data_IF_237423072893
#
_entry.id   IF_237423072893
#
_cell.length_a   1.000
_cell.length_b   1.000
_cell.length_c   1.000
_cell.angle_alpha   90.00
_cell.angle_beta   90.00
_cell.angle_gamma   90.00
#
_symmetry.space_group_name_H-M   'P 1'
#
loop_
_entity.id
_entity.type
_entity.pdbx_description
1 polymer ?
#
# COMPACT_ATOMS: atom_id res chain seq x y z
N UNK A 1 -7.82 -1.21 12.62
CA UNK A 1 -8.34 -2.45 12.06
C UNK A 1 -7.81 -2.45 10.70
N UNK A 2 -7.58 -3.96 10.30
CA UNK A 2 -7.69 -3.95 9.29
C UNK A 2 -8.99 -4.60 8.53
N UNK A 3 -9.50 -4.25 7.24
CA UNK A 3 -10.11 -4.70 6.25
C UNK A 3 -10.30 -5.47 5.21
N UNK A 4 -10.66 -6.81 5.70
CA UNK A 4 -10.58 -7.73 4.24
C UNK A 4 -11.63 -7.84 3.14
N UNK A 5 -11.51 -7.82 1.84
CA UNK A 5 -12.50 -7.46 0.84
C UNK A 5 -11.91 -8.42 -0.15
N UNK A 6 -13.23 -9.25 -0.53
CA UNK A 6 -12.96 -10.18 -1.87
C UNK A 6 -13.40 -9.47 -3.04
N UNK A 7 -12.49 -9.88 -4.19
CA UNK A 7 -13.05 -9.30 -5.46
C UNK A 7 -12.87 -10.53 -6.51
N UNK A 8 -13.64 -10.45 -7.74
CA UNK A 8 -13.68 -11.71 -8.37
C UNK A 8 -13.31 -11.11 -9.91
N UNK A 9 -13.24 -9.94 -10.06
CA UNK A 9 -12.61 -9.29 -11.66
C UNK A 9 -12.15 -8.10 -11.44
N UNK A 10 -11.37 -7.34 -12.42
CA UNK A 10 -10.13 -6.09 -12.65
C UNK A 10 -11.23 -5.23 -12.10
N UNK A 11 -12.43 -5.29 -12.76
CA UNK A 11 -13.29 -3.93 -12.75
C UNK A 11 -13.91 -3.50 -11.00
N UNK A 12 -14.08 -4.85 -10.20
CA UNK A 12 -14.63 -5.38 -9.04
C UNK A 12 -13.53 -4.66 -7.88
N UNK A 13 -12.11 -5.09 -8.47
CA UNK A 13 -10.86 -4.33 -7.50
C UNK A 13 -10.82 -2.99 -8.08
N UNK A 14 -10.92 -2.74 -8.94
CA UNK A 14 -11.01 -0.87 -9.02
C UNK A 14 -11.92 -0.56 -8.49
N UNK A 15 -13.14 -0.85 -8.55
CA UNK A 15 -14.80 -0.04 -7.26
C UNK A 15 -13.80 -0.30 -6.20
N UNK A 16 -13.31 -1.14 -5.79
CA UNK A 16 -13.33 -1.34 -4.39
C UNK A 16 -11.82 -0.40 -3.42
N UNK A 17 -10.96 -0.40 -4.57
CA UNK A 17 -10.01 0.61 -4.21
C UNK A 17 -10.60 2.01 -4.45
N UNK A 18 -11.52 2.08 -5.10
CA UNK A 18 -11.38 3.52 -5.38
C UNK A 18 -12.71 3.67 -4.09
N UNK A 19 -13.46 2.78 -3.43
CA UNK A 19 -14.41 3.25 -2.86
C UNK A 19 -13.63 3.09 -1.82
N UNK A 20 -12.49 2.98 -1.18
CA UNK A 20 -12.31 2.62 0.22
C UNK A 20 -10.05 3.99 -0.11
N UNK A 21 -10.67 5.04 -0.29
CA UNK A 21 -9.24 5.68 -0.57
C UNK A 21 -8.96 6.16 0.67
N UNK A 22 -9.72 6.51 1.61
CA UNK A 22 -9.92 6.56 2.89
C UNK A 22 -8.84 5.68 4.00
N UNK A 23 -8.93 4.55 3.49
CA UNK A 23 -7.99 3.64 3.95
C UNK A 23 -6.61 3.15 3.01
N UNK A 24 -5.42 3.11 3.89
CA UNK A 24 -4.78 2.48 3.20
C UNK A 24 -4.59 0.90 2.83
N UNK A 25 -4.14 0.60 1.58
CA UNK A 25 -4.34 -0.53 0.75
C UNK A 25 -2.76 -1.39 0.85
N UNK A 26 -2.80 -2.56 1.69
CA UNK A 26 -1.33 -3.11 2.71
C UNK A 26 -1.15 -4.13 1.87
N UNK A 27 -2.44 -4.93 1.66
CA UNK A 27 -2.40 -6.17 1.00
C UNK A 27 -2.60 -6.80 0.08
N UNK A 28 -2.52 -7.49 -1.12
CA UNK A 28 -3.73 -7.82 -2.30
C UNK A 28 -2.75 -9.56 -2.33
N UNK A 29 -3.82 -10.16 -1.85
CA UNK A 29 -3.84 -11.91 -2.09
C UNK A 29 -4.59 -12.35 -3.03
N UNK A 30 -3.79 -12.88 -4.31
CA UNK A 30 -4.73 -13.56 -5.67
C UNK A 30 -4.33 -15.72 -4.73
N UNK A 31 -5.02 -16.06 -4.37
CA UNK A 31 -4.80 -17.40 -3.86
C UNK A 31 -6.31 -18.59 -4.36
N UNK A 32 -5.84 -19.62 -4.24
CA UNK A 32 -7.04 -20.45 -4.46
C UNK A 32 -8.25 -20.47 -4.12
N UNK A 33 -8.22 -19.83 -3.19
CA UNK A 33 -9.65 -19.76 -1.98
C UNK A 33 -10.11 -18.54 -2.77
N UNK A 34 -9.59 -17.83 -2.87
CA UNK A 34 -9.87 -16.63 -4.31
C UNK A 34 -9.07 -14.90 -4.49
N UNK A 35 -9.65 -13.84 -4.60
CA UNK A 35 -8.49 -12.70 -4.88
C UNK A 35 -9.05 -11.72 -3.47
N UNK A 36 -8.05 -11.26 -2.68
CA UNK A 36 -8.64 -9.71 -1.71
C UNK A 36 -8.05 -9.33 -1.55
N UNK A 37 -7.93 -7.99 -1.06
CA UNK A 37 -7.80 -6.96 -0.48
C UNK A 37 -7.72 -6.52 0.31
N UNK A 38 -6.64 -6.37 1.14
CA UNK A 38 -6.54 -6.06 2.57
C UNK A 38 -6.03 -4.39 2.50
N UNK A 39 -7.32 -3.33 3.62
CA UNK A 39 -7.11 -2.67 3.87
C UNK A 39 -6.61 -2.38 5.36
N UNK A 40 -6.25 -1.52 5.88
CA UNK A 40 -6.27 -0.96 7.21
C UNK A 40 -6.54 0.85 7.34
N UNK A 41 -6.88 1.33 8.73
CA UNK A 41 -7.24 2.60 8.87
C UNK A 41 -5.55 3.31 9.42
N UNK A 42 -5.23 2.92 10.04
CA UNK A 42 -3.40 2.81 10.37
C UNK A 42 -2.46 2.52 9.27
N UNK A 43 -1.94 3.26 8.98
CA UNK A 43 -0.54 3.38 8.45
C UNK A 43 0.12 2.07 8.51
N UNK A 44 0.59 1.39 7.79
CA UNK A 44 1.81 0.11 8.01
C UNK A 44 2.85 0.76 8.58
N UNK A 45 3.77 0.14 9.43
CA UNK A 45 4.86 0.45 9.76
C UNK A 45 6.15 0.10 8.58
N UNK A 46 5.63 -0.75 7.95
CA UNK A 46 6.91 -0.90 6.53
C UNK A 46 6.74 0.52 5.78
N UNK A 47 5.53 0.73 5.16
CA UNK A 47 5.13 1.90 4.62
C UNK A 47 5.93 3.02 5.57
N UNK A 48 5.72 3.54 6.33
CA UNK A 48 6.32 4.42 7.27
C UNK A 48 8.08 4.59 7.00
N UNK A 49 8.29 3.22 7.06
CA UNK A 49 9.80 2.63 7.06
C UNK A 49 10.51 3.34 5.84
N UNK A 50 9.93 2.72 4.27
CA UNK A 50 9.95 2.89 3.59
C UNK A 50 10.04 4.42 3.14
N UNK A 51 9.03 5.32 3.44
CA UNK A 51 9.18 6.79 3.37
C UNK A 51 10.21 7.61 4.03
N UNK A 52 10.47 6.74 5.11
CA UNK A 52 12.11 7.17 6.21
C UNK A 52 13.47 6.64 5.18
N UNK A 53 13.15 5.83 4.49
CA UNK A 53 14.18 5.06 4.05
C UNK A 53 14.46 6.55 2.64
N UNK A 54 13.57 6.16 1.41
CA UNK A 54 14.11 6.86 1.07
C UNK A 54 13.96 8.50 1.16
N UNK A 55 13.74 9.57 2.15
CA UNK A 55 14.24 10.52 2.35
C UNK A 55 15.93 10.37 2.77
N UNK A 56 15.88 9.16 3.37
CA UNK A 56 17.54 9.32 3.74
C UNK A 56 18.38 9.20 2.76
N UNK A 57 18.03 8.28 1.78
CA UNK A 57 18.58 7.89 0.25
C UNK A 57 18.49 9.31 0.13
N UNK A 58 17.94 10.38 -0.41
CA UNK A 58 17.84 11.61 -1.12
C UNK A 58 19.20 12.88 -0.18
N UNK A 59 18.91 12.60 1.29
CA UNK A 59 19.58 13.34 2.08
C UNK A 59 21.05 12.93 1.72
N UNK A 60 21.53 11.79 1.55
CA UNK A 60 22.61 11.25 1.13
C UNK A 60 23.10 11.61 -0.09
N UNK A 61 22.26 11.58 -1.19
CA UNK A 61 22.67 12.14 -2.97
C UNK A 61 22.90 13.79 -2.66
N UNK A 62 22.06 14.40 -1.85
CA UNK A 62 22.52 15.79 -1.71
C UNK A 62 23.53 16.23 -0.89
N UNK A 63 23.95 15.43 0.16
CA UNK A 63 25.34 15.85 0.59
C UNK A 63 26.92 15.36 -0.40
N UNK A 64 26.76 14.65 -1.19
CA UNK A 64 27.61 13.83 -2.16
C UNK A 64 27.46 14.62 -3.02
N UNK A 65 26.81 15.59 -3.62
CA UNK A 65 26.69 16.64 -4.53
C UNK A 65 25.98 16.07 -5.61
N UNK A 66 25.19 14.96 -6.41
CA UNK A 66 24.87 13.96 -6.89
C UNK A 66 23.08 14.46 -7.29
N UNK A 67 22.97 15.74 -7.18
CA UNK A 67 21.70 16.21 -6.90
C UNK A 67 21.49 17.85 -6.77
#
# INVERSE_FOLDING_TARGET
MNYKIQYNTQEERNVIVNKNLSLFLIEEQNITEGNFLVFSDLKPLELLLNDIRNNTDLIILKQEGLL
#
